data_IF_237885316418
#
_entry.id   IF_237885316418
#
_cell.length_a   1.000
_cell.length_b   1.000
_cell.length_c   1.000
_cell.angle_alpha   90.00
_cell.angle_beta   90.00
_cell.angle_gamma   90.00
#
_symmetry.space_group_name_H-M   'P 1'
#
loop_
_entity.id
_entity.type
_entity.pdbx_description
1 polymer ?
#
# COMPACT_ATOMS: atom_id res chain seq x y z
N UNK A 1 -7.40 -0.33 5.00
CA UNK A 1 -8.57 -0.17 4.63
C UNK A 1 -9.82 -1.55 4.90
N UNK A 2 -9.17 -2.90 4.45
CA UNK A 2 -9.65 -3.41 5.27
C UNK A 2 -10.47 -3.80 6.39
N UNK A 3 -9.41 -3.31 7.33
CA UNK A 3 -10.52 -3.56 8.92
C UNK A 3 -11.31 -2.02 9.04
N UNK A 4 -11.02 -1.01 8.18
CA UNK A 4 -12.44 0.30 7.86
C UNK A 4 -13.48 -1.03 7.31
N UNK A 5 -13.56 -1.23 6.24
CA UNK A 5 -14.62 -1.70 5.62
C UNK A 5 -15.20 -2.71 6.52
N UNK A 6 -14.94 -3.58 7.25
CA UNK A 6 -15.18 -4.33 8.38
C UNK A 6 -16.07 -3.68 9.10
N UNK A 7 -15.12 -2.85 10.11
CA UNK A 7 -15.71 -1.72 10.89
C UNK A 7 -17.35 -1.35 10.43
N UNK A 8 -17.26 -0.71 8.92
CA UNK A 8 -18.24 0.25 8.49
C UNK A 8 -19.69 -1.07 8.50
N UNK A 9 -19.10 -2.38 7.81
CA UNK A 9 -20.44 -2.82 6.82
C UNK A 9 -21.04 -3.97 8.53
N UNK A 10 -20.00 -4.08 9.16
CA UNK A 10 -20.41 -4.97 10.88
C UNK A 10 -21.55 -4.01 11.47
N UNK A 11 -21.09 -2.12 11.47
CA UNK A 11 -22.19 -1.16 11.82
C UNK A 11 -20.81 -1.45 13.46
N UNK A 12 -19.87 -1.60 13.52
CA UNK A 12 -19.27 -1.17 14.97
C UNK A 12 -19.60 -2.84 15.93
N UNK A 13 -20.47 -3.74 15.06
CA UNK A 13 -20.26 -4.84 15.73
C UNK A 13 -19.63 -6.07 16.13
N UNK A 14 -18.41 -5.98 15.49
CA UNK A 14 -17.50 -6.91 15.73
C UNK A 14 -16.13 -6.55 16.39
N UNK A 15 -15.49 -7.30 16.66
CA UNK A 15 -14.27 -6.74 17.38
C UNK A 15 -13.47 -6.80 16.53
N UNK A 16 -12.55 -6.02 16.27
CA UNK A 16 -11.36 -5.68 14.72
C UNK A 16 -9.67 -5.95 15.77
N UNK A 17 -9.36 -6.28 15.61
CA UNK A 17 -7.52 -6.03 15.81
C UNK A 17 -6.68 -5.95 14.95
N UNK A 18 -6.41 -4.79 14.61
CA UNK A 18 -5.09 -4.83 13.30
C UNK A 18 -3.85 -4.69 13.86
N UNK A 19 -2.87 -5.34 13.13
CA UNK A 19 -1.51 -5.98 13.84
C UNK A 19 -0.60 -5.45 13.02
N UNK A 20 0.33 -4.74 13.41
CA UNK A 20 1.47 -4.41 12.21
C UNK A 20 2.78 -4.35 13.44
N UNK A 21 3.82 -4.35 12.62
CA UNK A 21 5.15 -4.90 12.59
C UNK A 21 5.75 -3.59 12.96
N UNK A 22 5.46 -2.45 12.18
CA UNK A 22 5.92 -1.23 12.35
C UNK A 22 5.34 -0.19 14.04
N UNK A 23 5.76 0.56 14.36
CA UNK A 23 5.28 1.46 15.19
C UNK A 23 4.58 2.62 14.76
N UNK A 24 3.43 2.77 15.98
CA UNK A 24 2.79 3.85 15.39
C UNK A 24 2.91 5.02 14.92
N UNK A 25 4.06 5.27 15.60
CA UNK A 25 4.97 6.68 15.37
C UNK A 25 5.47 6.57 13.65
N UNK A 26 5.83 5.69 13.12
CA UNK A 26 6.08 5.55 12.13
C UNK A 26 5.62 4.52 11.28
N UNK A 27 4.08 4.18 11.05
CA UNK A 27 3.15 3.17 10.28
C UNK A 27 3.67 3.24 8.79
N UNK A 28 4.10 1.93 8.10
CA UNK A 28 4.99 1.66 6.68
C UNK A 28 6.12 1.43 7.27
N UNK A 29 6.52 1.08 6.16
CA UNK A 29 7.71 0.93 5.81
C UNK A 29 8.54 2.46 5.14
N UNK A 30 9.51 2.72 5.76
CA UNK A 30 10.63 3.61 5.17
C UNK A 30 11.62 3.11 5.07
N UNK A 31 11.97 3.45 3.35
CA UNK A 31 12.81 3.03 2.93
C UNK A 31 13.90 4.54 2.72
N UNK A 32 15.10 4.48 3.04
CA UNK A 32 16.18 5.18 2.21
C UNK A 32 16.33 5.40 0.89
N UNK A 33 15.70 6.44 0.11
CA UNK A 33 15.77 7.50 0.61
C UNK A 33 14.37 7.73 0.73
N UNK A 34 13.46 7.12 1.13
CA UNK A 34 12.03 7.25 1.22
C UNK A 34 11.22 5.68 0.76
N UNK A 35 9.77 5.66 0.92
CA UNK A 35 8.48 5.53 0.25
C UNK A 35 9.08 4.93 -1.11
N UNK A 36 9.09 3.39 -1.17
CA UNK A 36 9.17 3.00 -2.52
C UNK A 36 7.88 2.62 -3.22
N UNK A 37 7.42 3.57 -3.52
CA UNK A 37 5.57 3.63 -4.14
C UNK A 37 5.69 5.40 -4.90
N UNK A 38 5.02 5.04 -6.15
CA UNK A 38 5.16 5.88 -6.94
C UNK A 38 3.53 6.75 -6.24
N UNK A 39 3.11 6.45 -5.62
CA UNK A 39 2.10 7.85 -4.80
C UNK A 39 1.11 7.76 -6.04
N UNK A 40 0.46 7.17 -7.16
CA UNK A 40 -0.52 7.64 -7.50
C UNK A 40 -1.55 6.44 -6.96
N UNK A 41 -2.38 6.92 -7.54
CA UNK A 41 -3.78 6.44 -6.89
C UNK A 41 -4.90 6.74 -7.62
N UNK A 42 -6.03 6.00 -8.37
CA UNK A 42 -7.28 6.02 -9.35
C UNK A 42 -8.37 6.94 -8.22
N UNK A 43 -9.04 8.13 -8.79
CA UNK A 43 -10.01 8.74 -8.18
C UNK A 43 -11.07 7.53 -7.98
N UNK A 44 -11.26 6.33 -8.29
CA UNK A 44 -12.19 5.14 -8.23
C UNK A 44 -12.56 4.99 -7.00
N UNK A 45 -10.56 5.10 -6.62
CA UNK A 45 -10.08 4.08 -5.67
C UNK A 45 -10.45 4.87 -4.04
N UNK A 46 -10.46 6.29 -4.38
CA UNK A 46 -10.26 7.20 -3.30
C UNK A 46 -11.98 7.23 -3.34
N UNK A 47 -12.78 7.30 -4.27
CA UNK A 47 -14.11 7.85 -4.15
C UNK A 47 -15.23 6.43 -3.51
N UNK A 48 -14.51 5.74 -3.96
CA UNK A 48 -14.88 4.16 -2.67
C UNK A 48 -14.51 4.07 -0.99
N UNK A 49 -13.47 5.18 -0.85
CA UNK A 49 -13.39 4.93 0.70
C UNK A 49 -14.28 6.09 1.34
N UNK A 50 -14.12 7.11 0.40
CA UNK A 50 -15.43 8.40 0.69
C UNK A 50 -16.76 7.91 0.60
N UNK A 51 -17.23 7.42 -0.46
CA UNK A 51 -18.36 6.97 -0.33
C UNK A 51 -19.28 5.82 -0.28
N UNK A 52 -18.46 5.17 0.08
CA UNK A 52 -18.63 3.51 0.36
C UNK A 52 -18.59 3.21 1.58
N UNK A 53 -17.30 4.08 2.15
CA UNK A 53 -17.16 3.08 3.50
C UNK A 53 -17.13 4.43 4.57
N UNK A 54 -17.66 5.77 3.93
CA UNK A 54 -17.50 7.53 4.46
C UNK A 54 -16.20 7.46 5.44
N UNK A 55 -14.79 6.92 4.70
CA UNK A 55 -13.39 7.37 4.85
C UNK A 55 -13.02 8.55 4.42
N UNK A 56 -13.48 9.67 4.00
CA UNK A 56 -12.50 10.14 3.08
C UNK A 56 -11.30 10.23 3.57
N UNK A 57 -10.93 10.89 1.68
CA UNK A 57 -9.14 10.84 1.76
C UNK A 57 -9.41 12.50 1.25
N UNK A 58 -9.05 13.23 2.04
CA UNK A 58 -8.43 14.86 1.76
C UNK A 58 -6.72 15.35 1.76
N UNK A 59 -6.36 16.62 1.59
CA UNK A 59 -5.25 17.19 2.03
C UNK A 59 -5.43 16.65 3.98
N UNK A 60 -3.92 16.53 4.37
CA UNK A 60 -2.80 16.39 3.44
C UNK A 60 -2.71 14.62 3.05
N UNK A 61 -3.41 13.96 2.59
CA UNK A 61 -3.52 12.47 2.45
C UNK A 61 -3.08 12.47 0.77
N UNK A 62 -4.08 13.87 0.35
CA UNK A 62 -3.69 13.76 -1.44
C UNK A 62 -3.17 15.40 -0.99
N UNK A 63 -1.56 15.28 -2.02
CA UNK A 63 -1.02 16.03 -2.28
C UNK A 63 -0.78 17.10 -3.48
N UNK A 64 -1.71 15.77 -4.55
CA UNK A 64 -1.73 16.78 -6.24
C UNK A 64 -2.50 15.59 -6.64
N UNK A 65 -3.45 16.54 -7.59
CA UNK A 65 -4.35 15.85 -8.27
C UNK A 65 -4.26 15.72 -9.96
N UNK A 66 -4.18 14.69 -10.30
CA UNK A 66 -3.95 14.36 -12.29
C UNK A 66 -4.93 13.83 -12.92
N UNK A 67 -4.24 14.49 -13.99
CA UNK A 67 -5.29 13.98 -15.74
C UNK A 67 -5.61 12.56 -16.33
N UNK A 68 -4.24 11.91 -15.69
CA UNK A 68 -4.45 10.94 -16.28
C UNK A 68 -2.85 10.62 -16.30
N UNK A 69 -2.44 9.38 -17.25
CA UNK A 69 -0.78 8.88 -17.46
C UNK A 69 -0.84 9.05 -19.15
N UNK A 70 0.79 9.85 -18.98
CA UNK A 70 1.36 9.42 -20.42
C UNK A 70 2.15 8.70 -20.66
N UNK A 71 2.13 7.70 -21.58
CA UNK A 71 3.09 6.49 -21.73
C UNK A 71 3.77 6.90 -23.19
N UNK A 72 5.44 7.04 -22.71
CA UNK A 72 6.36 6.96 -24.04
C UNK A 72 6.52 5.89 -24.54
N UNK A 73 6.70 5.68 -25.73
CA UNK A 73 7.85 4.78 -26.50
C UNK A 73 9.09 4.78 -26.01
N UNK A 74 9.83 3.67 -26.37
CA UNK A 74 11.65 3.50 -25.98
C UNK A 74 12.34 4.44 -26.32
N UNK A 75 12.28 5.15 -28.20
CA UNK A 75 12.38 6.24 -28.62
C UNK A 75 11.93 7.19 -28.06
N UNK A 76 11.06 7.26 -27.41
CA UNK A 76 10.48 8.94 -26.91
C UNK A 76 9.35 9.60 -28.20
N UNK A 77 9.90 8.63 -28.94
CA UNK A 77 9.13 9.53 -30.52
C UNK A 77 7.03 9.68 -30.40
N UNK A 78 7.03 8.97 -29.98
CA UNK A 78 5.29 8.75 -29.53
C UNK A 78 4.74 8.18 -28.20
N UNK A 79 3.86 8.89 -27.83
CA UNK A 79 3.52 9.65 -26.91
C UNK A 79 1.69 9.11 -26.68
N UNK A 80 1.22 8.31 -25.82
CA UNK A 80 0.17 8.17 -25.66
C UNK A 80 -0.57 8.31 -24.38
N UNK A 81 -1.46 9.26 -23.97
CA UNK A 81 -2.41 9.78 -23.20
C UNK A 81 -3.39 8.44 -23.06
N UNK A 82 -3.55 8.45 -21.94
CA UNK A 82 -4.67 8.26 -20.76
C UNK A 82 -5.33 8.92 -20.01
N UNK A 83 -6.51 9.36 -20.56
CA UNK A 83 -6.90 10.19 -19.52
C UNK A 83 -7.79 9.93 -18.49
N UNK A 84 -7.70 10.17 -17.17
CA UNK A 84 -8.38 9.46 -16.20
C UNK A 84 -8.34 10.79 -15.19
N UNK A 85 -8.87 11.04 -14.31
CA UNK A 85 -8.55 11.68 -12.93
C UNK A 85 -7.89 10.43 -11.96
N UNK A 86 -7.04 11.19 -11.07
CA UNK A 86 -6.13 10.31 -10.12
C UNK A 86 -5.93 11.37 -8.99
N UNK A 87 -4.91 10.88 -8.15
CA UNK A 87 -4.34 11.56 -6.81
C UNK A 87 -2.82 11.03 -6.66
N UNK A 88 -2.25 12.34 -6.41
CA UNK A 88 -0.73 11.73 -5.59
C UNK A 88 -1.10 11.94 -3.88
N UNK A 89 -0.39 10.66 -3.66
CA UNK A 89 -0.68 10.33 -2.26
C UNK A 89 0.23 10.71 -1.41
N UNK A 90 0.33 11.46 0.03
CA UNK A 90 1.67 11.76 0.88
C UNK A 90 1.35 10.33 1.55
N UNK A 91 2.30 9.17 0.92
CA UNK A 91 2.76 8.39 1.97
C UNK A 91 2.98 8.24 3.35
N UNK A 92 3.48 9.28 3.60
CA UNK A 92 3.63 9.61 4.88
C UNK A 92 2.81 10.04 6.00
N UNK A 93 1.93 10.81 5.15
CA UNK A 93 0.66 10.98 5.95
C UNK A 93 -0.48 10.20 6.15
N UNK A 94 -0.46 9.20 5.12
CA UNK A 94 -1.79 8.49 4.81
C UNK A 94 -1.75 7.38 6.12
N UNK A 95 -0.85 6.72 6.27
CA UNK A 95 -0.89 5.62 6.81
C UNK A 95 -1.17 6.53 8.53
N UNK A 96 -0.42 7.23 9.03
CA UNK A 96 -0.70 7.82 10.09
C UNK A 96 -2.31 8.20 10.65
N UNK A 97 -2.54 8.94 9.56
CA UNK A 97 -4.22 9.60 9.48
C UNK A 97 -5.18 8.50 9.35
N UNK A 98 -5.11 7.26 8.27
CA UNK A 98 -5.97 6.30 8.65
C UNK A 98 -5.52 5.63 9.75
N UNK A 99 -4.47 5.53 10.33
CA UNK A 99 -5.10 4.79 11.16
C UNK A 99 -5.54 5.43 12.38
N UNK A 100 -5.31 6.96 12.73
CA UNK A 100 -6.34 7.38 13.86
C UNK A 100 -8.04 7.43 13.35
N UNK A 101 -8.34 7.56 12.15
CA UNK A 101 -9.48 7.53 11.65
C UNK A 101 -10.16 5.81 11.72
N UNK A 102 -9.18 4.87 11.64
CA UNK A 102 -9.69 3.56 11.95
C UNK A 102 -9.70 3.15 13.28
N UNK A 103 -8.78 3.85 14.12
CA UNK A 103 -9.29 3.86 15.75
C UNK A 103 -10.77 4.35 16.23
N UNK A 104 -10.28 5.55 15.53
CA UNK A 104 -12.24 6.39 15.78
C UNK A 104 -13.51 5.29 15.48
N UNK A 105 -13.07 4.20 14.40
CA UNK A 105 -14.02 3.53 13.83
C UNK A 105 -14.09 1.89 14.96
N UNK A 106 -13.41 1.82 16.54
CA UNK A 106 -13.71 1.05 17.17
C UNK A 106 -12.51 -0.36 16.87
N UNK A 107 -11.86 -0.05 15.74
CA UNK A 107 -10.68 -0.70 15.50
C UNK A 107 -9.40 -0.67 16.35
N UNK A 108 -9.20 -1.97 17.29
CA UNK A 108 -7.87 -1.95 18.06
C UNK A 108 -6.43 -2.04 17.06
N UNK A 109 -5.43 -1.73 17.81
CA UNK A 109 -4.36 -1.59 17.29
C UNK A 109 -3.35 -2.50 17.69
N UNK A 110 -2.56 -3.53 17.66
CA UNK A 110 -1.44 -3.77 18.23
C UNK A 110 -0.18 -3.38 17.33
N UNK A 111 1.03 -2.60 17.77
CA UNK A 111 1.93 -2.44 16.90
C UNK A 111 3.52 -2.92 17.39
N UNK A 112 4.00 -2.75 16.75
CA UNK A 112 5.93 -3.98 17.06
C UNK A 112 5.31 -4.72 16.69
N UNK A 113 4.32 -5.94 16.17
CA UNK A 113 4.35 -7.35 16.72
C UNK A 113 4.96 -7.73 15.10
N UNK A 114 5.67 -8.46 15.21
CA UNK A 114 6.46 -9.19 13.92
C UNK A 114 5.80 -10.25 13.92
N UNK A 115 4.78 -10.81 13.09
CA UNK A 115 3.71 -12.25 13.25
C UNK A 115 4.82 -13.01 12.28
N UNK A 116 4.91 -14.09 12.75
CA UNK A 116 5.82 -15.64 12.56
C UNK A 116 5.16 -16.49 12.01
N UNK A 117 4.07 -16.73 12.18
CA UNK A 117 3.03 -18.17 11.97
C UNK A 117 1.82 -18.22 12.53
N UNK A 118 1.33 -19.18 11.79
CA UNK A 118 -0.43 -19.20 12.32
C UNK A 118 -0.69 -20.34 13.52
N UNK A 119 -1.77 -19.90 14.07
CA UNK A 119 -2.46 -21.00 14.97
C UNK A 119 -3.50 -21.85 14.17
N UNK A 120 -3.37 -23.28 14.39
CA UNK A 120 -4.20 -23.65 13.64
C UNK A 120 -5.00 -24.84 15.50
N UNK A 121 -6.37 -24.82 14.84
CA UNK A 121 -7.02 -25.76 15.52
C UNK A 121 -7.52 -27.22 14.33
N UNK A 122 -6.80 -28.38 14.86
CA UNK A 122 -6.82 -29.04 13.14
C UNK A 122 -6.57 -28.66 11.86
N UNK A 123 -7.50 -28.05 10.80
CA UNK A 123 -7.01 -27.65 9.62
C UNK A 123 -7.51 -26.76 9.72
N UNK A 124 -7.89 -25.43 10.52
CA UNK A 124 -8.39 -24.83 10.79
C UNK A 124 -7.08 -23.40 11.29
N UNK A 125 -7.36 -22.35 10.67
CA UNK A 125 -6.62 -21.62 11.66
C UNK A 125 -7.46 -20.36 12.20
N UNK A 126 -6.88 -20.40 13.38
CA UNK A 126 -7.70 -19.95 14.47
C UNK A 126 -7.16 -18.62 15.09
N UNK A 127 -6.09 -18.23 14.66
CA UNK A 127 -5.28 -17.16 14.87
C UNK A 127 -3.75 -17.03 14.54
N UNK A 128 -3.29 -15.88 14.84
CA UNK A 128 -1.86 -15.68 14.68
C UNK A 128 -0.54 -15.39 15.88
N UNK A 129 0.38 -15.74 15.56
CA UNK A 129 1.44 -15.28 16.72
C UNK A 129 2.56 -14.96 16.20
N UNK A 130 3.28 -14.59 16.82
CA UNK A 130 4.62 -13.77 16.60
C UNK A 130 5.97 -13.49 17.98
N UNK A 131 6.31 -12.54 17.82
CA UNK A 131 7.11 -11.58 18.77
C UNK A 131 6.61 -10.08 18.68
N UNK A 132 6.51 -9.46 19.88
CA UNK A 132 6.63 -7.85 20.16
C UNK A 132 7.70 -7.89 20.07
N UNK A 133 8.41 -6.68 18.70
CA UNK A 133 9.21 -6.09 18.77
C UNK A 133 10.05 -5.35 19.95
N UNK A 134 8.98 -4.28 20.54
CA UNK A 134 9.60 -3.74 21.29
C UNK A 134 10.01 -4.60 23.04
N UNK A 135 9.15 -5.64 23.75
CA UNK A 135 9.51 -6.53 24.35
C UNK A 135 9.96 -7.52 24.40
N UNK A 136 10.08 -8.33 23.34
CA UNK A 136 10.72 -9.31 23.05
C UNK A 136 10.28 -10.48 23.30
N UNK A 137 8.47 -10.49 23.81
CA UNK A 137 8.01 -10.95 24.45
C UNK A 137 7.38 -11.82 23.02
N UNK A 138 6.56 -13.42 23.07
CA UNK A 138 5.83 -14.09 22.80
C UNK A 138 4.56 -13.21 22.58
N UNK A 139 3.96 -13.51 21.34
CA UNK A 139 3.02 -12.53 21.30
C UNK A 139 1.81 -13.70 20.41
N UNK A 140 0.75 -14.48 20.73
CA UNK A 140 -0.18 -15.13 20.63
C UNK A 140 -1.60 -14.17 20.27
N UNK A 141 -2.75 -14.11 19.29
CA UNK A 141 -4.12 -13.67 19.19
C UNK A 141 -4.77 -15.26 18.80
N UNK A 142 -6.11 -15.15 19.13
CA UNK A 142 -7.60 -16.09 18.28
C UNK A 142 -8.03 -15.17 18.07
N UNK A 143 -8.61 -15.63 16.15
CA UNK A 143 -9.87 -14.48 15.98
C UNK A 143 -10.50 -16.01 14.90
N UNK A 144 -11.64 -15.64 15.36
CA UNK A 144 -12.63 -16.50 14.20
C UNK A 144 -12.60 -16.42 12.58
N UNK A 145 -11.75 -15.10 12.40
CA UNK A 145 -11.35 -14.68 10.69
C UNK A 145 -10.35 -14.17 10.81
N UNK A 146 -8.77 -14.38 9.92
CA UNK A 146 -7.78 -14.13 9.69
C UNK A 146 -7.29 -13.10 8.68
N UNK A 147 -7.10 -12.53 8.68
CA UNK A 147 -7.05 -11.26 7.16
C UNK A 147 -5.58 -11.25 6.86
N UNK A 148 -5.04 -12.10 6.21
CA UNK A 148 -3.48 -11.72 5.81
C UNK A 148 -3.26 -10.39 4.90
N UNK A 149 -2.64 -9.04 5.57
CA UNK A 149 -2.49 -8.22 4.75
C UNK A 149 -0.90 -7.60 4.52
N UNK A 150 -0.04 -8.38 5.06
CA UNK A 150 1.43 -8.70 5.34
C UNK A 150 1.99 -8.39 4.21
N UNK A 151 1.54 -8.43 2.83
CA UNK A 151 2.42 -8.41 1.57
C UNK A 151 2.47 -9.48 0.94
N UNK A 152 3.29 -9.13 -0.44
CA UNK A 152 3.78 -9.92 -1.71
C UNK A 152 4.95 -11.10 -0.55
N UNK A 153 5.85 -10.72 0.29
CA UNK A 153 6.17 -11.90 0.87
C UNK A 153 5.86 -12.39 2.45
N UNK A 154 4.40 -12.56 2.07
CA UNK A 154 3.75 -13.12 3.54
C UNK A 154 4.15 -14.45 3.55
N UNK A 155 4.59 -14.24 5.21
CA UNK A 155 5.37 -15.65 5.80
C UNK A 155 4.02 -16.40 6.28
N UNK A 156 2.65 -15.96 6.60
CA UNK A 156 1.41 -16.08 7.15
C UNK A 156 1.05 -16.92 5.86
N UNK A 157 1.05 -16.82 4.29
CA UNK A 157 0.22 -17.21 3.50
C UNK A 157 1.22 -18.47 3.18
N UNK A 158 2.33 -18.51 3.38
CA UNK A 158 3.59 -19.98 2.92
C UNK A 158 3.23 -20.81 4.09
N UNK A 159 2.41 -20.33 4.79
CA UNK A 159 2.31 -22.02 5.86
C UNK A 159 1.13 -21.97 5.78
N UNK A 160 -0.29 -21.96 4.86
CA UNK A 160 -1.13 -22.38 4.51
C UNK A 160 -0.92 -24.13 4.09
N UNK A 161 -1.60 -25.17 4.81
CA UNK A 161 -2.02 -26.18 4.47
C UNK A 161 -2.17 -26.26 2.53
N UNK A 162 -1.70 -27.40 2.34
CA UNK A 162 -1.69 -27.46 0.89
C UNK A 162 -3.05 -27.88 0.31
N UNK A 163 -4.05 -28.28 0.93
CA UNK A 163 -5.56 -28.12 0.78
C UNK A 163 -6.38 -26.69 0.35
N UNK A 164 -5.55 -25.66 0.61
CA UNK A 164 -6.55 -24.28 0.67
C UNK A 164 -5.89 -24.07 -1.04
N UNK A 165 -7.17 -23.16 -1.67
CA UNK A 165 -6.94 -22.76 -2.93
C UNK A 165 -6.10 -21.15 -3.11
N UNK A 166 -5.55 -20.75 -1.97
CA UNK A 166 -4.61 -20.27 -2.19
C UNK A 166 -3.78 -20.77 -2.37
N UNK A 167 -2.73 -19.56 -3.35
CA UNK A 167 -1.33 -19.74 -3.99
C UNK A 167 -0.23 -19.29 -2.87
N UNK A 168 0.38 -20.61 -2.32
CA UNK A 168 1.46 -19.93 -1.23
C UNK A 168 2.52 -19.40 -1.91
N UNK A 169 3.08 -19.94 -2.99
CA UNK A 169 4.85 -19.19 -3.30
C UNK A 169 4.72 -18.27 -4.83
N UNK A 170 4.85 -16.90 -4.60
CA UNK A 170 4.83 -16.07 -5.79
C UNK A 170 6.11 -16.53 -6.40
N UNK A 171 6.24 -16.72 -7.22
CA UNK A 171 7.34 -17.20 -8.65
C UNK A 171 7.91 -16.16 -8.89
N UNK A 172 9.22 -16.26 -9.05
CA UNK A 172 9.97 -14.68 -9.37
C UNK A 172 10.03 -14.41 -10.14
N UNK A 173 9.45 -14.45 -11.42
CA UNK A 173 9.31 -13.59 -12.49
C UNK A 173 7.86 -13.06 -12.31
N UNK A 174 7.12 -13.06 -11.31
CA UNK A 174 5.59 -12.57 -10.83
C UNK A 174 6.10 -11.36 -10.23
N UNK A 175 7.55 -11.11 -9.45
CA UNK A 175 7.89 -10.55 -8.52
C UNK A 175 9.03 -9.16 -9.28
N UNK A 176 8.13 -7.93 -9.07
CA UNK A 176 9.20 -6.94 -9.25
C UNK A 176 9.67 -5.95 -8.55
N UNK A 177 10.87 -5.36 -8.72
CA UNK A 177 11.71 -4.32 -7.73
C UNK A 177 11.38 -3.37 -8.24
N UNK A 178 11.14 -2.66 -7.37
CA UNK A 178 10.83 -0.95 -7.30
C UNK A 178 11.98 -0.20 -6.69
N UNK A 179 12.37 1.27 -7.10
CA UNK A 179 13.49 1.92 -6.61
C UNK A 179 12.74 3.64 -6.73
N UNK A 180 12.55 4.61 -6.06
CA UNK A 180 12.00 5.85 -5.91
C UNK A 180 12.86 6.78 -5.60
N UNK A 181 13.35 7.60 -6.56
CA UNK A 181 13.90 9.10 -6.21
C UNK A 181 13.21 10.12 -5.80
N UNK A 182 12.80 11.25 -4.81
CA UNK A 182 12.55 12.38 -5.22
C UNK A 182 13.13 13.49 -5.25
N UNK A 183 12.77 14.19 -6.35
CA UNK A 183 13.97 15.05 -7.33
C UNK A 183 13.05 16.80 -6.57
N UNK A 184 13.50 17.48 -6.77
CA UNK A 184 12.97 18.85 -6.68
C UNK A 184 13.93 20.08 -7.90
N UNK A 185 13.09 20.17 -8.65
CA UNK A 185 13.40 21.30 -9.98
C UNK A 185 13.35 22.69 -9.14
N UNK A 186 14.66 23.48 -9.49
CA UNK A 186 14.82 24.66 -9.08
C UNK A 186 14.07 25.51 -10.34
N UNK A 187 13.17 26.60 -10.21
CA UNK A 187 12.52 27.27 -10.43
C UNK A 187 13.60 27.89 -11.59
N UNK A 188 13.20 27.78 -13.16
CA UNK A 188 13.81 28.29 -14.54
C UNK A 188 14.30 27.09 -15.24
N UNK A 189 14.06 25.67 -14.76
CA UNK A 189 14.58 24.91 -15.68
C UNK A 189 13.42 24.01 -16.60
N UNK A 190 12.76 24.82 -17.56
CA UNK A 190 11.31 25.18 -17.51
C UNK A 190 11.47 24.22 -19.37
N UNK A 191 12.31 23.59 -19.24
CA UNK A 191 12.63 22.56 -20.07
C UNK A 191 12.87 21.31 -19.85
N UNK A 192 11.84 20.87 -19.35
CA UNK A 192 11.33 19.31 -18.82
C UNK A 192 10.70 18.90 -19.65
N UNK A 193 11.30 18.18 -20.86
CA UNK A 193 10.44 17.63 -21.65
C UNK A 193 10.07 16.00 -21.18
N UNK A 194 10.35 15.60 -19.93
CA UNK A 194 9.63 14.61 -19.23
C UNK A 194 8.71 14.80 -17.86
N UNK A 195 8.75 15.80 -17.46
CA UNK A 195 8.08 16.53 -17.01
C UNK A 195 6.75 16.81 -17.10
N UNK A 196 5.51 16.49 -16.71
CA UNK A 196 3.80 17.04 -17.04
C UNK A 196 3.16 17.39 -15.50
N UNK A 197 2.84 18.58 -14.96
CA UNK A 197 2.02 18.63 -13.48
C UNK A 197 1.02 17.78 -13.69
N UNK A 198 0.42 18.07 -15.08
CA UNK A 198 -1.03 16.84 -14.80
C UNK A 198 -1.18 15.53 -15.42
N UNK A 199 -0.14 14.96 -15.65
CA UNK A 199 -0.04 14.05 -15.70
C UNK A 199 1.10 13.00 -15.28
N UNK A 200 0.97 11.50 -14.98
CA UNK A 200 2.08 10.71 -14.44
C UNK A 200 2.75 10.04 -15.47
N UNK A 201 4.07 10.57 -16.06
CA UNK A 201 4.55 10.30 -17.40
C UNK A 201 5.38 8.25 -16.83
N UNK A 202 4.85 7.79 -17.55
CA UNK A 202 5.57 6.06 -17.73
C UNK A 202 6.40 6.13 -19.40
N UNK A 203 7.49 5.57 -18.73
CA UNK A 203 8.67 5.49 -19.84
C UNK A 203 8.41 3.69 -20.24
N UNK A 204 8.00 3.49 -21.21
CA UNK A 204 8.42 1.65 -21.62
C UNK A 204 9.96 1.71 -22.29
N UNK A 205 10.65 1.78 -21.49
CA UNK A 205 11.50 1.94 -22.16
C UNK A 205 13.22 0.38 -21.27
N UNK A 206 12.95 -0.47 -22.13
CA UNK A 206 13.85 -1.64 -21.84
C UNK A 206 15.17 -1.52 -21.30
N UNK A 207 15.77 -0.66 -21.71
CA UNK A 207 17.48 -0.53 -21.71
C UNK A 207 16.91 -0.02 -20.40
N UNK A 208 16.63 1.37 -19.57
CA UNK A 208 16.04 1.43 -18.47
C UNK A 208 15.61 0.55 -16.96
N UNK A 209 14.41 0.13 -17.42
CA UNK A 209 13.52 -1.23 -16.94
C UNK A 209 13.45 -2.26 -17.41
N UNK A 210 14.06 -3.15 -17.83
CA UNK A 210 13.41 -4.38 -18.03
C UNK A 210 12.59 -5.79 -17.67
N UNK A 211 11.88 -5.18 -18.62
CA UNK A 211 10.36 -5.83 -17.75
C UNK A 211 9.69 -5.45 -17.56
N UNK A 212 9.99 -3.97 -17.04
CA UNK A 212 8.71 -3.12 -16.23
C UNK A 212 9.09 -1.46 -17.18
N UNK A 213 8.97 -0.96 -16.29
CA UNK A 213 8.75 0.91 -16.98
C UNK A 213 9.27 1.94 -15.74
N UNK A 214 10.34 2.80 -16.19
CA UNK A 214 10.23 3.87 -15.57
C UNK A 214 9.44 5.12 -15.69
N UNK A 215 9.00 5.92 -14.39
CA UNK A 215 7.98 6.96 -14.41
C UNK A 215 8.65 8.23 -13.44
N UNK A 216 8.03 9.36 -14.05
CA UNK A 216 8.55 10.76 -13.69
C UNK A 216 6.72 11.07 -13.14
N UNK A 217 6.75 11.04 -11.74
CA UNK A 217 5.18 11.31 -11.26
C UNK A 217 5.57 12.85 -10.63
N UNK A 218 4.39 13.67 -10.84
CA UNK A 218 4.25 14.93 -10.00
C UNK A 218 3.86 14.95 -8.51
N UNK A 219 4.69 16.00 -7.54
CA UNK A 219 4.17 15.75 -6.15
C UNK A 219 4.00 17.01 -5.65
#
# INVERSE_FOLDING_TARGET
VAAQSISYYSNQNLSILSIDRNSEMFPGRKSNPGWTCGDACSKEAVDFMTERIKVPWTSPEIEHEVKGVMAFSPDKETAIPFDGDGYMLNRQKLPEIQNARTKKMGVNFDFEINLTGLIYDGPQVIGVQGINNKTKQPYKKTAKVVVDATGVTSMLRNQLENSTKIEKKIERRDLESTGRHIMYFDKGEEDLTDFDPDFCIIHLDQDIAPGGYAWVFPK
#
